data_IF_865836215470
#
_entry.id   IF_865836215470
#
_cell.length_a   1.000
_cell.length_b   1.000
_cell.length_c   1.000
_cell.angle_alpha   90.00
_cell.angle_beta   90.00
_cell.angle_gamma   90.00
#
_symmetry.space_group_name_H-M   'P 1'
#
loop_
_entity.id
_entity.type
_entity.pdbx_description
1 polymer ?
#
# COMPACT_ATOMS: atom_id res chain seq x y z
N UNK A 1 -19.91 -3.39 17.09
CA UNK A 1 -20.53 -4.67 16.71
C UNK A 1 -20.00 -5.79 17.55
N UNK A 2 -20.84 -7.00 17.87
CA UNK A 2 -20.85 -7.97 18.68
C UNK A 2 -19.22 -8.65 18.59
N UNK A 3 -18.42 -8.66 19.78
CA UNK A 3 -17.18 -8.93 19.53
C UNK A 3 -17.07 -10.54 18.99
N UNK A 4 -16.29 -10.58 18.09
CA UNK A 4 -16.02 -12.05 17.67
C UNK A 4 -16.54 -12.14 15.93
N UNK A 5 -17.59 -11.03 15.75
CA UNK A 5 -18.06 -11.49 14.31
C UNK A 5 -16.99 -10.96 13.04
N UNK A 6 -16.84 -11.81 12.18
CA UNK A 6 -16.29 -11.45 10.77
C UNK A 6 -16.65 -9.57 10.37
N UNK A 7 -15.52 -9.40 10.11
CA UNK A 7 -15.86 -7.78 9.21
C UNK A 7 -16.16 -7.70 8.18
N UNK A 8 -15.40 -8.46 7.18
CA UNK A 8 -16.18 -9.23 6.24
C UNK A 8 -16.75 -10.50 6.28
N UNK A 9 -17.84 -10.78 5.90
CA UNK A 9 -18.53 -11.67 5.94
C UNK A 9 -18.83 -12.44 4.43
N UNK A 10 -18.99 -13.73 3.74
CA UNK A 10 -18.85 -13.93 2.86
C UNK A 10 -19.83 -12.96 1.87
N UNK A 11 -20.98 -12.92 2.90
CA UNK A 11 -22.05 -12.27 1.92
C UNK A 11 -21.87 -11.28 1.48
N UNK A 12 -21.36 -10.07 2.47
CA UNK A 12 -20.85 -8.60 2.05
C UNK A 12 -19.34 -8.49 0.55
N UNK A 13 -18.56 -9.85 1.00
CA UNK A 13 -17.40 -10.12 -0.23
C UNK A 13 -18.40 -10.65 -1.56
N UNK A 14 -19.54 -10.98 -1.62
CA UNK A 14 -20.38 -11.30 -2.84
C UNK A 14 -20.69 -9.66 -3.89
N UNK A 15 -20.81 -8.61 -3.27
CA UNK A 15 -20.81 -7.37 -3.85
C UNK A 15 -18.97 -7.02 -4.06
N UNK A 16 -19.11 -5.87 -4.66
CA UNK A 16 -17.85 -5.34 -4.46
C UNK A 16 -17.34 -4.77 -3.64
N UNK A 17 -16.33 -4.85 -2.49
CA UNK A 17 -15.95 -4.65 -1.64
C UNK A 17 -15.38 -2.79 -1.71
N UNK A 18 -15.07 -2.74 -3.21
CA UNK A 18 -15.01 -0.82 -3.39
C UNK A 18 -15.91 -0.25 -3.20
N UNK A 19 -17.16 -0.48 -3.62
CA UNK A 19 -18.38 -0.02 -3.55
C UNK A 19 -19.56 0.24 -2.27
N UNK A 20 -18.72 -0.33 -1.07
CA UNK A 20 -18.98 -0.50 0.10
C UNK A 20 -19.09 1.53 0.66
N UNK A 21 -20.33 2.00 1.42
CA UNK A 21 -20.23 3.13 2.14
C UNK A 21 -19.58 2.89 3.04
N UNK A 22 -19.50 1.77 3.78
CA UNK A 22 -18.48 1.60 5.25
C UNK A 22 -17.23 0.75 4.73
N UNK A 23 -16.82 0.89 3.60
CA UNK A 23 -15.06 0.80 3.29
C UNK A 23 -13.96 0.98 4.33
N UNK A 24 -14.00 2.09 4.53
CA UNK A 24 -12.91 2.86 4.78
C UNK A 24 -12.80 2.48 6.58
N UNK A 25 -14.17 2.06 7.68
CA UNK A 25 -14.35 1.87 8.46
C UNK A 25 -14.12 0.10 8.60
N UNK A 26 -14.60 -0.64 8.58
CA UNK A 26 -14.37 -1.97 7.96
C UNK A 26 -12.95 -2.36 7.75
N UNK A 27 -12.16 -1.51 6.45
CA UNK A 27 -10.76 -1.78 6.85
C UNK A 27 -9.92 -1.68 7.67
N UNK A 28 -10.05 -0.18 8.32
CA UNK A 28 -9.74 -0.17 9.38
C UNK A 28 -9.49 -0.54 10.51
N UNK A 29 -10.75 -1.49 10.92
CA UNK A 29 -11.37 -2.55 11.67
C UNK A 29 -10.56 -3.51 11.51
N UNK A 30 -10.52 -4.27 10.62
CA UNK A 30 -9.49 -5.03 9.90
C UNK A 30 -8.13 -4.92 10.08
N UNK A 31 -7.39 -4.17 9.72
CA UNK A 31 -6.14 -4.50 10.09
C UNK A 31 -5.83 -3.40 11.31
N UNK A 32 -6.70 -2.76 12.38
CA UNK A 32 -6.22 -3.41 13.80
C UNK A 32 -6.37 -4.83 14.13
N UNK A 33 -7.43 -5.38 13.85
CA UNK A 33 -7.36 -7.20 14.44
C UNK A 33 -6.21 -7.66 14.18
N UNK A 34 -5.28 -7.52 13.04
CA UNK A 34 -4.69 -8.17 12.24
C UNK A 34 -3.02 -7.78 12.55
N UNK A 35 -3.09 -6.53 13.22
CA UNK A 35 -1.68 -5.58 13.21
C UNK A 35 -0.61 -6.41 13.74
N UNK A 36 -0.32 -7.46 14.51
CA UNK A 36 0.41 -8.10 15.66
C UNK A 36 1.25 -9.08 14.94
N UNK A 37 0.16 -9.76 13.89
CA UNK A 37 0.66 -10.58 13.30
C UNK A 37 0.69 -10.62 11.58
N UNK A 38 0.83 -9.28 10.99
CA UNK A 38 0.91 -8.73 10.02
C UNK A 38 1.86 -9.25 8.92
N UNK A 39 2.88 -8.91 9.46
CA UNK A 39 4.06 -8.70 8.80
C UNK A 39 4.42 -10.17 8.80
N UNK A 40 4.31 -11.33 9.70
CA UNK A 40 4.70 -12.76 9.88
C UNK A 40 3.92 -13.43 8.37
N UNK A 41 2.50 -12.89 8.46
CA UNK A 41 1.40 -13.88 7.43
C UNK A 41 1.86 -13.01 5.84
N UNK A 42 2.42 -12.21 6.10
CA UNK A 42 2.71 -11.21 4.57
C UNK A 42 4.00 -12.01 4.02
N UNK A 43 4.97 -11.74 4.87
CA UNK A 43 6.34 -12.85 5.07
C UNK A 43 5.96 -14.24 4.10
N UNK A 44 5.02 -15.22 5.24
CA UNK A 44 4.89 -16.65 4.42
C UNK A 44 4.32 -16.74 3.41
N UNK A 45 3.12 -15.90 3.31
CA UNK A 45 2.03 -15.95 2.16
C UNK A 45 2.50 -15.27 1.23
N UNK A 46 3.65 -14.39 0.73
CA UNK A 46 4.09 -13.80 -0.32
C UNK A 46 5.58 -14.77 -0.51
N UNK A 47 5.64 -15.81 0.15
CA UNK A 47 6.95 -16.39 0.01
C UNK A 47 8.46 -15.47 0.02
N UNK A 48 8.40 -14.84 0.75
CA UNK A 48 8.74 -13.98 1.46
C UNK A 48 9.53 -12.48 -0.11
N UNK A 49 8.34 -12.88 -1.05
CA UNK A 49 8.44 -11.90 -2.11
C UNK A 49 8.22 -10.49 -1.79
N UNK A 50 7.41 -10.18 -0.55
CA UNK A 50 7.43 -9.09 -0.24
C UNK A 50 8.25 -8.03 -0.17
N UNK A 51 9.29 -8.62 0.60
CA UNK A 51 10.66 -7.77 0.63
C UNK A 51 11.48 -7.59 -0.89
N UNK A 52 11.44 -7.96 -1.83
CA UNK A 52 11.99 -7.67 -2.91
C UNK A 52 11.09 -6.67 -3.93
N UNK A 53 9.59 -7.00 -3.72
CA UNK A 53 9.03 -6.23 -3.87
C UNK A 53 8.96 -4.29 -3.41
N UNK A 54 9.01 -4.67 -1.97
CA UNK A 54 9.26 -3.26 -1.68
C UNK A 54 10.73 -2.45 -1.83
N UNK A 55 11.47 -4.00 -2.03
CA UNK A 55 13.48 -3.38 -2.81
C UNK A 55 12.85 -2.57 -3.86
N UNK A 56 11.98 -3.28 -5.14
CA UNK A 56 11.87 -2.79 -6.29
C UNK A 56 11.16 -1.58 -6.04
N UNK A 57 9.97 -0.92 -5.38
CA UNK A 57 9.49 0.22 -5.07
C UNK A 57 10.61 1.37 -4.75
N UNK A 58 11.30 0.77 -4.03
CA UNK A 58 12.43 1.88 -2.93
C UNK A 58 13.67 2.11 -4.15
N UNK A 59 13.72 1.30 -5.23
CA UNK A 59 14.52 1.49 -6.51
C UNK A 59 13.71 2.53 -7.36
N UNK A 60 12.50 2.21 -7.63
CA UNK A 60 11.63 3.04 -8.03
C UNK A 60 11.34 4.44 -7.81
N UNK A 61 11.60 4.84 -6.38
CA UNK A 61 11.55 6.08 -6.26
C UNK A 61 12.60 6.67 -5.82
N UNK A 62 13.95 6.54 -6.06
CA UNK A 62 15.22 7.05 -6.66
C UNK A 62 15.90 7.78 -5.71
N UNK A 63 15.57 7.32 -4.33
CA UNK A 63 15.89 8.02 -3.06
C UNK A 63 17.40 8.50 -3.10
N UNK A 64 17.29 9.61 -2.43
CA UNK A 64 19.15 10.06 -1.91
C UNK A 64 18.90 10.52 -0.54
N UNK A 65 20.27 10.95 -0.44
CA UNK A 65 20.87 11.44 0.77
C UNK A 65 19.69 13.07 1.00
N UNK A 66 19.05 13.34 0.34
CA UNK A 66 18.61 14.58 0.15
C UNK A 66 16.96 14.76 0.15
N UNK A 67 16.43 13.25 -0.26
CA UNK A 67 14.65 13.04 -0.09
C UNK A 67 14.18 13.22 0.70
N UNK A 68 13.11 13.72 0.86
CA UNK A 68 12.02 14.12 2.39
C UNK A 68 10.75 13.55 1.07
N UNK A 69 10.56 12.04 2.28
CA UNK A 69 9.84 10.99 1.70
C UNK A 69 8.65 10.69 2.33
N UNK A 70 7.27 10.89 2.05
CA UNK A 70 6.39 10.08 2.67
C UNK A 70 6.22 8.52 1.96
N UNK A 71 5.70 8.10 2.99
CA UNK A 71 5.09 6.89 3.27
C UNK A 71 3.38 6.19 3.04
N UNK A 72 2.58 6.95 1.94
CA UNK A 72 0.80 6.57 3.08
C UNK A 72 0.57 4.74 3.31
N UNK A 73 -0.54 4.83 4.02
CA UNK A 73 -0.61 3.49 4.05
C UNK A 73 0.51 2.57 4.41
N UNK A 74 1.44 3.20 5.84
CA UNK A 74 2.71 2.72 5.96
C UNK A 74 2.25 1.37 6.64
N UNK A 75 1.27 0.93 7.20
CA UNK A 75 1.27 0.04 8.24
C UNK A 75 1.86 -0.17 9.02
N UNK A 76 2.60 -1.29 9.70
CA UNK A 76 3.72 -1.90 10.48
C UNK A 76 4.74 -1.27 9.83
N UNK A 77 5.15 -0.70 8.79
CA UNK A 77 6.06 0.28 8.67
C UNK A 77 7.23 -0.07 7.26
N UNK A 78 7.07 -1.52 7.21
CA UNK A 78 7.78 -2.44 6.30
C UNK A 78 8.60 -1.58 5.61
N UNK A 79 7.88 -0.96 4.63
CA UNK A 79 8.21 0.38 3.45
C UNK A 79 8.88 1.38 3.73
N UNK A 80 8.69 2.12 4.79
CA UNK A 80 9.02 3.03 5.28
C UNK A 80 10.34 3.11 6.10
N UNK A 81 11.09 1.77 6.34
CA UNK A 81 11.82 1.42 7.20
C UNK A 81 12.67 1.01 6.36
N UNK A 82 12.32 0.40 5.05
CA UNK A 82 13.48 0.26 4.07
C UNK A 82 13.59 1.69 2.92
N UNK A 83 12.53 2.40 3.04
CA UNK A 83 13.25 3.99 2.44
C UNK A 83 14.23 4.68 3.65
N UNK A 84 13.91 4.39 4.70
CA UNK A 84 15.20 5.13 5.32
C UNK A 84 16.20 4.53 5.48
N UNK A 85 16.33 3.56 5.55
CA UNK A 85 17.86 2.28 5.22
C UNK A 85 18.12 2.32 3.86
N UNK A 86 17.30 2.91 2.86
CA UNK A 86 18.13 3.59 1.35
C UNK A 86 19.03 4.89 1.79
N UNK A 87 18.71 5.56 2.69
CA UNK A 87 19.34 6.74 3.13
C UNK A 87 18.52 8.31 2.62
N UNK A 88 17.84 8.09 2.76
CA UNK A 88 16.82 9.23 2.90
C UNK A 88 17.15 9.99 3.99
N UNK A 89 16.41 11.60 3.23
CA UNK A 89 16.98 12.38 4.63
C UNK A 89 16.00 12.30 5.89
N UNK A 90 14.46 12.41 5.14
CA UNK A 90 13.30 12.27 6.13
C UNK A 90 12.55 11.36 5.35
N UNK A 91 11.77 10.70 6.29
CA UNK A 91 10.98 9.71 6.32
C UNK A 91 9.91 9.64 7.23
N UNK A 92 8.89 10.44 6.76
CA UNK A 92 6.98 10.26 6.81
C UNK A 92 6.38 8.91 6.75
N UNK A 93 5.76 8.48 7.80
CA UNK A 93 4.89 7.24 7.31
C UNK A 93 3.82 7.47 8.08
N UNK A 94 2.76 7.41 7.08
CA UNK A 94 1.00 7.69 7.70
C UNK A 94 0.15 6.85 7.26
N UNK A 95 -0.44 6.31 8.15
CA UNK A 95 -1.44 5.20 8.00
C UNK A 95 -3.00 5.36 9.05
N UNK A 96 -3.91 4.98 8.22
CA UNK A 96 -5.49 5.53 9.12
C UNK A 96 -5.56 4.77 9.88
N UNK A 97 -5.34 3.48 10.19
CA UNK A 97 -5.25 2.37 11.83
C UNK A 97 -4.07 2.75 12.53
N UNK A 98 -4.45 3.15 14.02
CA UNK A 98 -3.44 3.45 14.63
C UNK A 98 -2.90 1.94 15.26
N UNK A 99 -3.51 1.05 15.40
CA UNK A 99 -3.18 -0.43 15.98
C UNK A 99 -1.82 -0.86 14.98
N UNK A 100 -1.48 -0.26 13.91
CA UNK A 100 -0.70 -0.45 12.67
C UNK A 100 0.37 0.24 13.03
N UNK A 101 0.94 1.98 13.12
CA UNK A 101 1.23 2.53 13.56
C UNK A 101 1.93 2.33 15.13
N UNK A 102 1.34 1.45 16.05
CA UNK A 102 1.72 1.08 17.53
C UNK A 102 3.02 -0.12 17.26
N UNK A 103 2.96 -0.97 16.28
CA UNK A 103 3.67 -2.02 15.98
C UNK A 103 4.58 -1.49 15.21
N UNK A 104 3.80 -0.09 14.51
CA UNK A 104 5.46 0.51 13.66
C UNK A 104 6.18 1.42 14.41
N UNK A 105 5.84 1.86 15.64
CA UNK A 105 6.88 3.01 16.10
C UNK A 105 7.71 1.31 17.20
N UNK A 106 7.36 0.35 17.24
CA UNK A 106 8.00 -0.19 18.35
C UNK A 106 9.39 -1.06 17.44
N UNK A 107 9.39 -1.36 16.75
CA UNK A 107 9.28 -2.03 15.37
C UNK A 107 10.80 -0.36 15.34
N UNK A 108 10.37 -0.01 14.82
CA UNK A 108 11.09 1.27 14.50
C UNK A 108 12.42 2.05 15.65
N UNK A 109 11.51 1.78 16.52
CA UNK A 109 12.56 2.04 18.15
C UNK A 109 13.37 1.21 18.65
N UNK A 110 13.25 -0.01 18.48
CA UNK A 110 13.97 -1.43 18.19
C UNK A 110 15.41 -1.41 17.26
N UNK A 111 15.09 -0.29 16.09
CA UNK A 111 16.20 -0.53 15.02
C UNK A 111 17.11 0.66 15.22
N UNK A 112 18.54 -0.07 15.03
CA UNK A 112 19.57 1.33 15.06
C UNK A 112 19.49 1.90 14.16
N UNK A 113 18.70 2.83 13.41
CA UNK A 113 18.97 3.57 12.27
C UNK A 113 19.40 5.15 12.42
N UNK A 114 19.87 5.37 11.34
CA UNK A 114 20.54 6.64 11.05
C UNK A 114 19.65 7.52 10.91
N UNK A 115 18.61 7.38 10.80
CA UNK A 115 17.16 8.30 10.01
C UNK A 115 16.24 7.23 10.59
N UNK A 116 15.59 8.19 11.54
CA UNK A 116 14.30 7.30 12.07
C UNK A 116 13.12 7.96 11.57
N UNK A 117 11.74 6.68 11.42
CA UNK A 117 10.63 7.44 10.59
C UNK A 117 9.88 7.78 11.26
N UNK A 118 9.41 9.18 11.08
CA UNK A 118 8.31 9.57 11.90
C UNK A 118 7.02 9.31 11.80
N UNK A 119 5.85 8.90 12.46
CA UNK A 119 4.78 7.63 12.46
C UNK A 119 3.94 9.07 13.03
N UNK A 120 2.85 9.00 11.41
CA UNK A 120 1.67 10.27 11.87
C UNK A 120 0.82 9.34 11.57
N UNK A 121 -0.67 9.63 12.53
CA UNK A 121 -2.24 8.91 12.01
C UNK A 121 -2.47 10.01 10.87
N UNK A 122 -3.33 9.68 9.91
CA UNK A 122 -4.23 10.00 9.20
C UNK A 122 -4.78 10.23 7.75
N UNK A 123 -5.61 10.29 6.98
CA UNK A 123 -6.15 9.93 5.80
C UNK A 123 -5.89 10.01 4.38
N UNK A 124 -5.42 9.00 3.66
CA UNK A 124 -4.79 9.15 2.50
C UNK A 124 -5.25 10.25 1.76
N UNK A 125 -6.95 10.45 1.70
CA UNK A 125 -8.15 11.19 1.22
C UNK A 125 -7.76 12.80 1.55
N UNK A 126 -6.89 12.89 3.02
CA UNK A 126 -6.92 14.32 2.98
C UNK A 126 -5.28 14.25 3.95
N UNK A 127 -4.51 14.59 3.42
CA UNK A 127 -3.08 14.58 3.77
C UNK A 127 -2.74 15.65 4.63
N UNK A 128 -2.46 15.82 6.00
CA UNK A 128 -1.82 16.90 6.77
C UNK A 128 -0.66 17.49 6.81
N UNK A 129 -0.38 17.55 5.15
CA UNK A 129 0.72 18.19 4.91
C UNK A 129 0.71 19.70 3.93
N UNK A 130 1.38 20.19 4.02
CA UNK A 130 1.52 21.62 3.07
C UNK A 130 1.78 21.14 1.80
N UNK A 131 1.15 21.82 0.85
CA UNK A 131 1.53 21.57 -0.91
C UNK A 131 2.97 21.67 -0.58
N UNK A 132 3.38 20.94 -1.97
CA UNK A 132 4.68 20.37 -2.08
C UNK A 132 5.98 20.20 -1.24
N UNK A 133 5.52 19.33 -0.01
CA UNK A 133 6.29 18.97 0.91
C UNK A 133 7.39 17.85 0.64
N UNK A 134 7.28 17.03 -0.28
CA UNK A 134 7.95 15.74 -0.53
C UNK A 134 8.61 15.78 -1.43
N UNK A 135 9.86 15.13 -1.56
CA UNK A 135 10.71 14.50 -3.09
C UNK A 135 9.88 13.23 -3.65
N UNK A 136 9.71 12.48 -2.88
CA UNK A 136 8.94 10.78 -3.26
C UNK A 136 7.33 10.69 -2.23
N UNK A 137 6.91 10.20 -2.71
CA UNK A 137 5.88 9.70 -1.97
C UNK A 137 5.89 8.23 -2.40
N UNK A 138 5.39 7.20 -1.39
CA UNK A 138 5.43 5.54 -1.59
C UNK A 138 3.94 5.24 -1.23
N UNK A 139 3.27 4.41 -1.55
CA UNK A 139 2.06 3.29 -1.38
C UNK A 139 2.64 1.63 -1.75
N UNK A 140 2.24 1.18 -0.39
CA UNK A 140 2.73 -0.21 -1.01
C UNK A 140 0.79 -0.92 -0.04
N UNK A 141 0.77 -1.74 -1.25
CA UNK A 141 -0.36 -2.25 -0.87
C UNK A 141 -1.85 -1.79 -0.42
N UNK A 142 -2.37 0.01 -0.37
CA UNK A 142 -2.55 0.33 0.67
C UNK A 142 -3.91 1.15 -0.25
N UNK A 143 -3.48 1.46 -1.52
CA UNK A 143 -4.46 2.26 -2.63
C UNK A 143 -5.42 1.62 -3.03
N UNK A 144 -5.75 -0.12 -3.22
CA UNK A 144 -7.35 -0.59 -3.39
C UNK A 144 -8.30 -0.43 -2.28
N UNK A 145 -7.23 -0.37 -1.13
CA UNK A 145 -8.47 -0.17 0.41
C UNK A 145 -8.54 1.72 0.73
N UNK A 146 -8.27 2.79 -0.01
CA UNK A 146 -8.89 3.85 0.13
C UNK A 146 -10.05 3.84 -0.88
N UNK A 147 -11.07 4.21 0.07
CA UNK A 147 -12.07 4.56 -0.31
C UNK A 147 -12.45 5.28 -1.66
N UNK A 148 -11.65 6.52 -2.00
CA UNK A 148 -11.92 7.13 -3.08
C UNK A 148 -10.30 7.46 -3.65
N UNK A 149 -9.80 6.29 -3.98
CA UNK A 149 -8.83 6.08 -5.16
C UNK A 149 -8.18 7.20 -5.49
N UNK A 150 -9.10 8.23 -6.68
CA UNK A 150 -9.03 9.47 -7.34
C UNK A 150 -8.57 10.46 -6.42
N UNK A 151 -9.35 10.90 -4.86
CA UNK A 151 -9.05 11.93 -4.06
C UNK A 151 -8.07 11.45 -3.59
N UNK A 152 -7.56 10.69 -3.29
CA UNK A 152 -5.76 10.18 -2.45
C UNK A 152 -4.92 10.49 -3.05
N UNK A 153 -5.15 10.45 -5.06
CA UNK A 153 -3.93 11.14 -6.03
C UNK A 153 -4.13 12.06 -6.01
N UNK A 154 -4.64 13.13 -5.94
CA UNK A 154 -4.86 14.49 -5.99
C UNK A 154 -4.42 14.90 -4.88
N UNK A 155 -4.43 14.42 -3.47
CA UNK A 155 -4.01 14.83 -2.39
C UNK A 155 -1.84 14.07 -2.38
N UNK A 156 -1.99 13.20 -3.32
CA UNK A 156 -0.28 12.68 -3.30
C UNK A 156 0.01 13.76 -4.57
N UNK A 157 -0.27 14.33 -5.31
CA UNK A 157 -0.19 15.08 -6.73
C UNK A 157 0.29 16.81 -5.97
N UNK A 158 -0.76 17.21 -4.65
CA UNK A 158 -1.14 18.32 -3.83
C UNK A 158 0.63 18.08 -3.09
N UNK A 159 1.32 17.30 -2.26
CA UNK A 159 2.09 17.05 -1.21
C UNK A 159 3.08 16.94 -1.50
N UNK A 160 3.53 16.47 -3.23
CA UNK A 160 4.65 16.01 -3.70
C UNK A 160 4.76 17.02 -4.49
N UNK A 161 6.29 17.12 -4.30
CA UNK A 161 6.93 18.82 -5.31
C UNK A 161 6.96 18.40 -6.67
N UNK A 162 7.48 20.07 -7.49
CA UNK A 162 7.30 19.59 -8.84
C UNK A 162 8.82 18.73 -9.34
N UNK A 163 8.52 18.00 -9.92
CA UNK A 163 9.90 16.64 -10.45
C UNK A 163 9.88 15.49 -8.88
N UNK A 164 8.81 15.61 -8.15
CA UNK A 164 8.30 14.73 -7.34
C UNK A 164 8.04 13.64 -7.91
N UNK A 165 8.31 12.31 -7.05
CA UNK A 165 7.84 10.66 -7.51
C UNK A 165 6.75 9.75 -6.80
N UNK A 166 6.03 10.05 -7.39
CA UNK A 166 5.05 8.64 -6.57
C UNK A 166 5.47 7.58 -7.28
N UNK A 167 5.13 6.74 -6.33
CA UNK A 167 5.34 5.38 -6.19
C UNK A 167 4.50 4.04 -5.81
N UNK A 168 3.75 3.50 -6.60
CA UNK A 168 2.48 2.17 -5.66
C UNK A 168 2.89 1.49 -6.49
N UNK A 169 3.17 0.68 -5.15
CA UNK A 169 3.21 -0.96 -5.36
C UNK A 169 1.82 -1.50 -5.30
N UNK A 170 1.13 -2.51 -5.91
CA UNK A 170 -0.06 -3.23 -5.51
C UNK A 170 -0.08 -4.31 -5.87
N UNK A 171 -0.86 -5.21 -5.51
CA UNK A 171 -1.09 -6.56 -6.54
C UNK A 171 -2.18 -6.21 -7.95
N UNK A 172 -2.00 -7.23 -8.63
CA UNK A 172 -2.63 -7.06 -9.90
C UNK A 172 -3.19 -8.47 -10.27
N UNK A 173 -4.08 -8.61 -10.90
CA UNK A 173 -4.53 -10.06 -11.62
C UNK A 173 -3.34 -10.27 -13.05
N UNK A 174 -2.61 -11.29 -13.01
CA UNK A 174 -1.42 -11.76 -14.21
C UNK A 174 -2.26 -11.79 -15.28
N UNK A 175 -1.83 -11.31 -16.10
CA UNK A 175 -2.41 -11.43 -17.65
C UNK A 175 -2.34 -12.89 -18.20
N UNK A 176 -1.13 -13.65 -18.02
CA UNK A 176 -1.10 -14.92 -18.12
C UNK A 176 -2.21 -15.47 -17.94
N UNK A 177 -3.09 -16.28 -18.25
CA UNK A 177 -3.74 -17.31 -17.66
C UNK A 177 -3.21 -18.14 -17.21
N UNK A 178 -2.29 -19.01 -16.88
CA UNK A 178 -1.53 -20.25 -15.93
C UNK A 178 -1.23 -19.67 -15.11
N UNK A 179 -0.90 -18.52 -14.92
CA UNK A 179 0.12 -17.71 -13.53
C UNK A 179 -1.50 -17.50 -12.80
N UNK A 180 -2.16 -16.63 -13.76
CA UNK A 180 -3.50 -16.33 -13.07
C UNK A 180 -4.69 -17.52 -12.45
N UNK A 181 -4.82 -18.57 -13.18
CA UNK A 181 -5.26 -19.79 -12.55
C UNK A 181 -4.10 -20.46 -10.85
N UNK A 182 -2.73 -20.31 -11.07
CA UNK A 182 -2.52 -20.75 -10.15
C UNK A 182 -2.36 -19.89 -8.61
N UNK A 183 -2.41 -18.52 -9.41
CA UNK A 183 -2.71 -17.45 -8.18
C UNK A 183 -3.80 -17.80 -7.74
N UNK A 184 -5.20 -17.69 -8.64
CA UNK A 184 -6.55 -17.97 -8.26
C UNK A 184 -6.72 -19.01 -7.23
N UNK A 185 -5.78 -20.16 -7.75
CA UNK A 185 -5.93 -21.52 -6.46
C UNK A 185 -5.43 -21.39 -5.42
N UNK A 186 -4.28 -20.50 -5.21
CA UNK A 186 -2.93 -20.55 -4.27
C UNK A 186 -4.59 -19.23 -2.83
N UNK A 187 -4.55 -18.07 -3.23
CA UNK A 187 -5.57 -16.91 -2.88
C UNK A 187 -6.67 -17.56 -2.48
N UNK A 188 -7.60 -18.36 -2.95
CA UNK A 188 -8.95 -18.63 -3.01
C UNK A 188 -8.80 -19.54 -2.12
N UNK A 189 -7.72 -20.86 -2.41
CA UNK A 189 -8.26 -21.86 -1.21
C UNK A 189 -7.12 -22.25 -0.74
N UNK A 190 -5.88 -22.15 -0.77
CA UNK A 190 -4.43 -22.63 0.27
C UNK A 190 -4.41 -21.71 1.23
N UNK A 191 -4.58 -20.10 0.84
CA UNK A 191 -3.97 -19.01 1.54
C UNK A 191 -4.83 -18.98 2.58
N UNK A 192 -6.61 -18.94 2.57
CA UNK A 192 -7.53 -18.40 4.00
C UNK A 192 -7.25 -19.63 4.46
N UNK A 193 -7.18 -20.99 4.11
CA UNK A 193 -7.13 -21.86 5.39
C UNK A 193 -5.68 -21.68 5.72
N UNK A 194 -4.44 -21.75 5.96
CA UNK A 194 -2.91 -21.59 6.11
C UNK A 194 -3.28 -20.24 7.39
N UNK A 195 -4.01 -19.05 6.65
CA UNK A 195 -3.49 -17.89 7.47
C UNK A 195 -5.14 -17.98 9.16
N UNK A 196 -6.10 -18.41 8.48
CA UNK A 196 -6.85 -19.21 9.94
C UNK A 196 -6.18 -20.04 10.34
N UNK A 197 -5.69 -21.01 10.37
CA UNK A 197 -4.44 -21.64 11.21
C UNK A 197 -3.34 -21.12 11.84
N UNK A 198 -2.69 -19.59 11.15
CA UNK A 198 -1.16 -18.89 11.84
C UNK A 198 -2.23 -18.29 12.55
N UNK A 199 -3.10 -17.29 12.06
CA UNK A 199 -3.32 -16.02 12.64
C UNK A 199 -4.30 -15.97 13.30
N UNK A 200 -5.57 -17.37 13.59
CA UNK A 200 -6.69 -17.07 14.66
C UNK A 200 -7.66 -16.56 14.11
N UNK A 201 -7.34 -15.58 12.30
CA UNK A 201 -8.18 -14.48 12.42
C UNK A 201 -9.44 -14.84 11.99
N UNK A 202 -10.25 -13.88 12.71
CA UNK A 202 -12.00 -14.00 12.39
C UNK A 202 -11.74 -12.52 12.00
N UNK A 203 -11.07 -11.72 11.34
CA UNK A 203 -11.75 -10.27 11.16
C UNK A 203 -11.89 -10.79 9.31
N UNK A 204 -12.33 -11.68 8.56
CA UNK A 204 -11.86 -12.27 7.49
C UNK A 204 -11.00 -11.32 6.34
N UNK A 205 -10.08 -10.81 6.81
CA UNK A 205 -9.02 -10.14 5.98
C UNK A 205 -8.51 -11.13 4.77
N UNK A 206 -8.13 -12.51 5.05
CA UNK A 206 -7.85 -13.10 4.14
C UNK A 206 -8.87 -13.85 3.33
N UNK A 207 -10.02 -13.27 3.41
CA UNK A 207 -11.50 -13.71 2.45
C UNK A 207 -11.43 -12.04 1.60
N UNK A 208 -11.23 -11.14 2.28
CA UNK A 208 -11.26 -9.68 1.79
C UNK A 208 -10.43 -9.18 0.38
N UNK A 209 -8.98 -10.07 0.56
CA UNK A 209 -7.40 -9.43 -0.33
C UNK A 209 -7.72 -10.30 -1.51
N UNK A 210 -8.09 -11.81 -1.77
CA UNK A 210 -8.80 -11.98 -2.80
C UNK A 210 -9.58 -11.11 -3.73
N UNK A 211 -10.65 -10.20 -3.13
CA UNK A 211 -12.10 -10.31 -3.10
C UNK A 211 -11.52 -8.68 -3.92
N UNK A 212 -10.71 -7.66 -3.14
CA UNK A 212 -10.42 -6.75 -3.36
C UNK A 212 -9.14 -6.51 -4.26
N UNK A 213 -8.73 -7.47 -4.65
CA UNK A 213 -6.99 -7.23 -5.95
C UNK A 213 -8.13 -7.49 -7.35
N UNK A 214 -9.11 -8.53 -7.04
CA UNK A 214 -9.85 -9.08 -8.37
C UNK A 214 -11.00 -7.87 -8.90
N UNK A 215 -11.24 -7.10 -7.71
CA UNK A 215 -12.16 -5.88 -8.34
C UNK A 215 -11.29 -4.60 -8.32
N UNK A 216 -10.30 -4.62 -8.34
CA UNK A 216 -9.80 -3.43 -8.26
C UNK A 216 -9.46 -2.95 -9.85
N UNK A 217 -9.54 -1.34 -10.44
CA UNK A 217 -8.49 -1.46 -11.14
C UNK A 217 -7.35 -1.99 -12.35
N UNK A 218 -7.32 -2.49 -13.54
CA UNK A 218 -6.15 -2.97 -13.88
C UNK A 218 -4.92 -1.84 -13.82
N UNK A 219 -4.12 -2.53 -14.14
CA UNK A 219 -2.96 -1.34 -13.81
C UNK A 219 -2.98 -0.48 -15.15
N UNK A 220 -3.44 -0.58 -16.42
CA UNK A 220 -3.49 0.22 -17.41
C UNK A 220 -4.11 1.16 -17.08
N UNK A 221 -5.26 0.67 -16.73
CA UNK A 221 -6.76 2.29 -16.27
C UNK A 221 -6.31 2.57 -14.95
N UNK A 222 -5.50 2.04 -13.87
CA UNK A 222 -4.49 2.86 -12.40
C UNK A 222 -3.55 4.03 -13.47
N UNK A 223 -2.74 4.12 -14.07
CA UNK A 223 -1.89 4.77 -15.20
C UNK A 223 -2.63 5.30 -15.63
N UNK A 224 -3.82 5.51 -16.11
CA UNK A 224 -4.64 6.55 -17.09
C UNK A 224 -5.32 7.60 -16.27
N UNK A 225 -5.33 7.06 -14.30
CA UNK A 225 -6.27 7.58 -13.70
C UNK A 225 -5.06 8.48 -13.11
N UNK A 226 -3.41 7.93 -12.90
CA UNK A 226 -2.56 9.29 -12.36
C UNK A 226 -2.52 9.80 -13.48
N UNK A 227 -2.48 9.88 -14.93
CA UNK A 227 -2.23 10.80 -16.06
C UNK A 227 -3.50 11.92 -15.81
N UNK A 228 -4.74 11.40 -15.83
CA UNK A 228 -5.84 12.32 -15.18
C UNK A 228 -5.74 13.49 -14.25
N UNK A 229 -4.95 12.60 -12.94
CA UNK A 229 -4.67 13.85 -12.36
C UNK A 229 -3.50 14.72 -12.50
N UNK A 230 -2.98 14.76 -13.70
CA UNK A 230 -1.70 15.40 -13.50
C UNK A 230 -0.37 14.97 -13.57
N UNK A 231 -0.32 14.14 -13.24
CA UNK A 231 0.81 13.20 -13.32
C UNK A 231 1.37 12.87 -14.42
N UNK A 232 2.95 12.95 -14.98
CA UNK A 232 3.70 12.20 -16.30
C UNK A 232 4.31 11.36 -16.41
N UNK A 233 5.09 10.70 -17.01
CA UNK A 233 6.01 9.55 -16.91
C UNK A 233 5.18 8.23 -16.46
N UNK A 234 4.05 8.34 -16.51
CA UNK A 234 3.46 6.95 -15.95
C UNK A 234 3.73 5.58 -16.23
N UNK A 235 4.24 4.96 -15.47
CA UNK A 235 4.80 3.43 -16.09
C UNK A 235 4.07 2.33 -15.19
N UNK A 236 4.34 1.39 -15.62
CA UNK A 236 4.30 0.02 -14.55
C UNK A 236 4.51 -1.14 -14.88
N UNK A 237 4.83 -1.16 -14.14
CA UNK A 237 6.79 -2.26 -14.36
C UNK A 237 5.82 -4.02 -13.54
N UNK A 238 5.55 -5.28 -14.49
CA UNK A 238 5.18 -6.16 -13.34
C UNK A 238 6.25 -6.87 -12.96
N UNK A 239 6.25 -7.74 -11.51
CA UNK A 239 6.43 -8.09 -10.92
C UNK A 239 5.94 -9.39 -10.67
N UNK A 240 6.98 -10.61 -10.09
CA UNK A 240 6.71 -11.86 -9.95
C UNK A 240 6.10 -12.25 -11.13
N UNK A 241 6.09 -12.65 -12.73
CA UNK A 241 4.91 -13.00 -13.70
C UNK A 241 3.39 -11.57 -13.52
N UNK A 242 3.48 -10.55 -12.83
CA UNK A 242 2.38 -9.78 -13.13
C UNK A 242 1.47 -9.74 -12.17
N UNK A 243 1.56 -10.81 -11.07
CA UNK A 243 1.14 -10.81 -9.73
C UNK A 243 1.27 -9.45 -8.85
N UNK A 244 1.96 -9.21 -8.78
CA UNK A 244 2.88 -7.50 -8.48
C UNK A 244 3.17 -6.48 -9.50
N UNK A 245 2.58 -5.05 -9.30
CA UNK A 245 3.02 -4.37 -9.98
C UNK A 245 3.58 -3.15 -9.50
N UNK A 246 4.83 -2.41 -9.94
CA UNK A 246 5.17 -1.24 -9.28
C UNK A 246 4.71 -0.09 -10.45
N UNK A 247 3.48 0.89 -9.72
CA UNK A 247 3.66 2.05 -10.76
C UNK A 247 4.04 3.13 -10.71
N UNK A 248 5.27 3.74 -11.31
CA UNK A 248 5.88 5.08 -11.11
C UNK A 248 5.15 6.35 -11.87
N UNK A 249 4.91 7.71 -11.14
CA UNK A 249 4.68 8.52 -12.21
C UNK A 249 5.71 9.72 -11.46
N UNK A 250 5.64 10.96 -11.89
CA UNK A 250 6.19 12.06 -12.05
C UNK A 250 5.30 13.45 -11.85
N UNK A 251 5.23 14.02 -10.72
CA UNK A 251 4.36 15.34 -10.88
C UNK A 251 5.65 16.43 -12.01
N UNK A 252 4.81 16.93 -13.37
CA UNK A 252 5.49 17.90 -13.95
C UNK A 252 6.52 18.90 -13.06
N UNK A 253 7.52 19.03 -13.85
CA UNK A 253 8.27 20.83 -13.20
C UNK A 253 7.59 21.92 -13.71
N UNK A 254 7.12 22.56 -12.82
CA UNK A 254 6.95 24.00 -13.95
C UNK A 254 7.72 24.05 -14.97
N UNK A 255 6.86 24.87 -16.04
CA UNK A 255 7.94 25.73 -16.75
C UNK A 255 8.58 27.05 -16.57
N UNK A 256 9.61 26.96 -16.65
CA UNK A 256 10.68 28.24 -15.91
C UNK A 256 11.41 27.74 -14.78
N UNK A 257 11.53 26.69 -13.87
CA UNK A 257 12.49 26.52 -13.02
C UNK A 257 13.77 25.38 -13.62
N UNK A 258 14.81 26.41 -14.20
CA UNK A 258 16.18 25.61 -14.39
C UNK A 258 16.83 26.74 -14.11
#
# INVERSE_FOLDING_TARGET
MPEGAPIWTPDALRQDPHADAEKARKVQAMFGAIARHYDLNNRIHSFFQDQRWRRAAVAAAGIDGRSRVLDVACGTGDLAEAIADAGAAEVVGLDFTPAMLDVARHKGAAARRAVRVNYVQGDAMALPFADRSFDALTIAFGIRNVAQPATAIAEFFRVLRPGGRLVVLEFADPANPIVRWGSDLYTKRIMPWTASLLARDRSGAYRYLPRSVSTFMPPAEFSALLAKNGFQQCSATPLTFGVCVVHRAVRPTEPGTL
#
